data_IF_384031112431
#
_entry.id   IF_384031112431
#
_cell.length_a   1.000
_cell.length_b   1.000
_cell.length_c   1.000
_cell.angle_alpha   90.00
_cell.angle_beta   90.00
_cell.angle_gamma   90.00
#
_symmetry.space_group_name_H-M   'P 1'
#
loop_
_entity.id
_entity.type
_entity.pdbx_description
1 polymer ?
#
# COMPACT_ATOMS: atom_id res chain seq x y z
N UNK A 1 23.60 51.95 18.50
CA UNK A 1 22.30 51.88 18.22
C UNK A 1 22.52 50.41 17.66
N UNK A 2 21.70 49.46 19.16
CA UNK A 2 21.62 47.87 18.41
C UNK A 2 19.97 47.85 17.93
N UNK A 3 20.56 47.33 16.58
CA UNK A 3 19.30 46.61 15.87
C UNK A 3 18.77 45.20 16.38
N UNK A 4 18.01 45.34 17.06
CA UNK A 4 17.45 44.08 17.63
C UNK A 4 16.35 43.62 16.16
N UNK A 5 17.17 42.76 15.48
CA UNK A 5 16.46 41.97 14.47
C UNK A 5 15.44 41.16 14.80
N UNK A 6 14.16 41.70 15.16
CA UNK A 6 12.69 40.55 15.42
C UNK A 6 12.59 39.46 14.05
N UNK A 7 13.24 38.75 14.75
CA UNK A 7 12.66 37.10 13.64
C UNK A 7 10.89 36.90 13.95
N UNK A 8 11.00 37.32 12.50
CA UNK A 8 8.97 37.24 12.58
C UNK A 8 9.06 35.59 12.72
N UNK A 9 7.62 34.84 12.96
CA UNK A 9 7.82 33.56 12.67
C UNK A 9 7.79 33.34 11.44
N UNK A 10 8.92 32.38 11.87
CA UNK A 10 8.94 31.37 10.10
C UNK A 10 7.70 30.53 9.91
N UNK A 11 6.93 30.87 8.96
CA UNK A 11 5.82 30.17 8.31
C UNK A 11 6.13 28.31 8.33
N UNK A 12 5.48 27.51 8.63
CA UNK A 12 5.91 26.19 8.32
C UNK A 12 5.42 25.90 6.83
N UNK A 13 6.90 26.14 5.66
CA UNK A 13 6.46 25.44 4.70
C UNK A 13 5.39 24.19 4.16
N UNK A 14 4.37 24.94 3.43
CA UNK A 14 3.30 24.18 3.05
C UNK A 14 3.06 24.65 1.55
N UNK A 15 3.49 23.58 0.65
CA UNK A 15 3.90 23.70 -0.89
C UNK A 15 3.06 23.32 -1.73
N UNK A 16 2.16 22.18 -1.18
CA UNK A 16 1.20 21.84 -2.27
C UNK A 16 -0.31 22.35 -1.46
N UNK A 17 -0.54 22.98 0.11
CA UNK A 17 -1.44 23.65 0.00
C UNK A 17 -2.64 22.97 0.87
N UNK A 18 -2.14 22.21 1.31
CA UNK A 18 -3.13 20.86 2.03
C UNK A 18 -3.93 21.20 3.16
N UNK A 19 -3.28 21.85 3.94
CA UNK A 19 -2.85 22.59 5.21
C UNK A 19 -1.91 21.79 6.19
N UNK A 20 -1.05 20.91 5.67
CA UNK A 20 -0.24 20.16 6.76
C UNK A 20 1.00 20.87 6.40
N UNK A 21 1.85 20.99 7.48
CA UNK A 21 3.05 21.75 6.91
C UNK A 21 3.91 20.22 6.39
N UNK A 22 5.12 20.46 5.55
CA UNK A 22 5.61 19.50 4.93
C UNK A 22 6.71 18.67 5.51
N UNK A 23 7.70 19.46 6.51
CA UNK A 23 8.23 18.94 7.71
C UNK A 23 7.67 18.31 8.54
N UNK A 24 6.44 18.03 8.86
CA UNK A 24 5.82 17.74 9.82
C UNK A 24 4.64 16.63 9.07
N UNK A 25 4.42 16.56 7.99
CA UNK A 25 3.69 15.53 6.97
C UNK A 25 4.83 14.30 7.41
N UNK A 26 6.08 14.92 6.65
CA UNK A 26 7.64 14.33 6.79
C UNK A 26 7.94 13.35 8.04
N UNK A 27 7.79 14.07 9.58
CA UNK A 27 7.87 13.58 10.81
C UNK A 27 6.55 12.71 11.26
N UNK A 28 5.70 12.93 10.88
CA UNK A 28 4.41 11.84 11.26
C UNK A 28 4.78 10.28 10.09
N UNK A 29 5.28 10.65 8.76
CA UNK A 29 5.66 9.36 7.66
C UNK A 29 6.38 9.05 8.22
N UNK A 30 7.83 9.81 8.84
CA UNK A 30 8.40 8.74 9.15
C UNK A 30 8.73 7.91 10.91
N UNK A 31 8.01 8.68 11.70
CA UNK A 31 7.40 8.09 13.04
C UNK A 31 6.58 6.55 12.72
N UNK A 32 5.51 6.66 12.19
CA UNK A 32 4.42 5.79 12.17
C UNK A 32 4.90 4.77 10.55
N UNK A 33 5.59 5.10 10.28
CA UNK A 33 6.24 4.06 8.62
C UNK A 33 6.31 2.38 9.53
N UNK A 34 5.40 1.64 8.47
CA UNK A 34 5.44 0.38 9.20
C UNK A 34 6.77 -0.58 8.99
N UNK A 35 7.23 -1.42 9.84
CA UNK A 35 7.74 -2.53 9.55
C UNK A 35 7.88 -3.85 9.02
N UNK A 36 7.86 -4.26 7.69
CA UNK A 36 7.38 -5.44 6.84
C UNK A 36 8.60 -6.73 7.40
N UNK A 37 7.59 -7.39 7.80
CA UNK A 37 8.21 -8.80 7.77
C UNK A 37 8.10 -9.40 6.63
N UNK A 38 9.36 -9.88 5.89
CA UNK A 38 9.51 -10.72 4.74
C UNK A 38 10.08 -12.72 5.02
N UNK A 39 8.42 -13.14 4.03
CA UNK A 39 8.97 -14.56 4.19
C UNK A 39 10.90 -14.60 3.42
N UNK A 40 11.48 -16.01 4.19
CA UNK A 40 12.36 -16.64 3.16
C UNK A 40 12.07 -16.69 1.89
N UNK A 41 13.18 -16.31 0.78
CA UNK A 41 12.74 -16.58 -0.68
C UNK A 41 11.74 -15.47 -0.87
N UNK A 42 11.59 -14.59 -0.59
CA UNK A 42 11.22 -13.30 -1.20
C UNK A 42 11.35 -12.90 -2.62
N UNK A 43 10.87 -12.70 -3.58
CA UNK A 43 11.38 -12.77 -4.66
C UNK A 43 11.84 -11.62 -5.46
N UNK A 44 11.30 -10.98 -5.14
CA UNK A 44 11.88 -9.45 -5.40
C UNK A 44 13.20 -9.06 -4.58
N UNK A 45 13.06 -9.60 -2.85
CA UNK A 45 13.69 -9.07 -2.22
C UNK A 45 13.88 -7.72 -1.16
N UNK A 46 13.52 -6.78 -1.83
CA UNK A 46 12.82 -5.54 -1.21
C UNK A 46 12.23 -4.48 -1.76
N UNK A 47 11.26 -3.95 -1.30
CA UNK A 47 10.65 -3.04 -1.41
C UNK A 47 11.50 -2.02 -2.72
N UNK A 48 11.36 -1.29 -3.47
CA UNK A 48 11.56 -0.93 -5.04
C UNK A 48 11.95 0.14 -4.53
N UNK A 49 12.92 1.60 -4.71
CA UNK A 49 13.13 3.20 -5.20
C UNK A 49 13.08 2.92 -6.96
N UNK A 50 11.90 4.13 -7.21
CA UNK A 50 11.69 4.11 -8.81
C UNK A 50 12.51 5.17 -9.51
N UNK A 51 12.84 5.44 -10.64
CA UNK A 51 13.60 6.74 -11.04
C UNK A 51 12.90 7.48 -11.19
N UNK A 52 13.47 9.03 -10.85
CA UNK A 52 12.82 10.29 -10.34
C UNK A 52 12.37 10.39 -11.87
N UNK A 53 10.94 11.57 -11.73
CA UNK A 53 10.17 12.16 -13.04
C UNK A 53 10.76 10.58 -14.36
N UNK A 54 11.01 10.39 -14.35
CA UNK A 54 10.72 9.17 -15.56
C UNK A 54 9.20 9.05 -16.07
N UNK A 55 8.72 9.51 -17.29
CA UNK A 55 7.58 9.05 -17.74
C UNK A 55 7.14 8.17 -17.60
N UNK A 56 7.34 6.52 -17.66
CA UNK A 56 6.95 5.15 -17.17
C UNK A 56 7.67 4.56 -15.92
N UNK A 57 7.30 4.25 -15.01
CA UNK A 57 7.52 3.30 -13.57
C UNK A 57 9.25 2.61 -14.40
N UNK A 58 10.21 2.96 -13.60
CA UNK A 58 11.25 1.84 -13.91
C UNK A 58 12.37 1.99 -12.18
N UNK A 59 12.48 0.67 -11.97
CA UNK A 59 12.99 0.58 -10.76
C UNK A 59 14.64 0.82 -11.00
N UNK A 60 14.82 1.94 -9.82
CA UNK A 60 16.09 2.51 -9.48
C UNK A 60 17.14 1.31 -8.64
N UNK A 61 16.64 0.81 -7.79
CA UNK A 61 17.14 0.24 -7.01
C UNK A 61 15.92 -0.37 -5.74
N UNK A 62 16.30 -1.94 -4.91
CA UNK A 62 15.51 -2.64 -4.14
C UNK A 62 16.19 -2.53 -3.15
N UNK A 63 16.02 -1.19 -1.87
CA UNK A 63 16.64 -0.62 -1.10
C UNK A 63 15.60 0.07 0.21
N UNK A 64 14.53 -0.80 0.18
CA UNK A 64 13.49 -0.80 0.99
C UNK A 64 12.73 0.93 0.97
N UNK A 65 12.96 1.47 0.32
CA UNK A 65 12.19 2.65 0.14
C UNK A 65 10.75 2.32 -0.05
N UNK A 66 10.23 2.98 1.15
CA UNK A 66 8.59 3.26 1.42
C UNK A 66 8.32 4.53 0.78
N UNK A 67 7.09 4.75 -0.06
CA UNK A 67 6.13 6.06 -0.22
C UNK A 67 5.35 6.06 0.66
N UNK A 68 4.71 7.71 1.23
CA UNK A 68 4.14 7.85 1.64
C UNK A 68 3.41 9.10 1.42
N UNK A 69 2.22 9.40 1.81
CA UNK A 69 1.46 10.58 1.74
C UNK A 69 0.52 10.79 3.19
N UNK A 70 -0.03 12.12 2.90
CA UNK A 70 -0.48 12.31 4.12
C UNK A 70 -1.85 13.19 3.77
N UNK A 71 -2.83 13.04 4.09
CA UNK A 71 -4.34 13.76 4.41
C UNK A 71 -4.86 14.50 5.51
N UNK A 72 -5.47 15.45 5.09
CA UNK A 72 -6.45 15.74 6.28
C UNK A 72 -7.32 14.92 6.50
N UNK A 73 -7.79 14.45 7.63
CA UNK A 73 -8.95 13.68 8.08
C UNK A 73 -10.31 14.53 8.93
N UNK A 74 -11.45 14.51 8.95
CA UNK A 74 -12.76 15.08 9.27
C UNK A 74 -11.63 14.70 11.50
N UNK A 75 -12.31 15.65 11.63
CA UNK A 75 -11.71 16.14 13.49
C UNK A 75 -12.58 15.02 13.94
N UNK A 76 -12.39 14.67 14.78
CA UNK A 76 -13.40 13.32 15.81
C UNK A 76 -13.21 13.67 17.04
N UNK A 77 -14.56 12.90 17.53
CA UNK A 77 -14.22 13.49 19.73
C UNK A 77 -13.63 14.84 19.40
N UNK A 78 -13.69 16.08 19.01
CA UNK A 78 -13.18 17.24 19.53
C UNK A 78 -11.12 16.98 19.40
N UNK A 79 -10.33 16.36 18.48
CA UNK A 79 -9.25 15.91 18.20
C UNK A 79 -9.19 15.97 16.77
N UNK A 80 -8.24 16.45 16.23
CA UNK A 80 -7.59 16.76 14.95
C UNK A 80 -7.07 15.46 14.50
N UNK A 81 -7.38 15.38 12.88
CA UNK A 81 -6.75 13.81 12.42
C UNK A 81 -6.27 13.75 11.54
N UNK A 82 -5.38 13.09 11.21
CA UNK A 82 -4.56 13.15 9.67
C UNK A 82 -4.48 11.46 9.30
N UNK A 83 -4.54 11.14 8.09
CA UNK A 83 -4.42 9.98 7.24
C UNK A 83 -3.41 9.85 7.05
N UNK A 84 -2.39 8.50 7.18
CA UNK A 84 -1.19 8.48 6.63
C UNK A 84 -1.34 7.51 5.71
N UNK A 85 -0.49 7.47 4.90
CA UNK A 85 -0.46 6.25 3.68
C UNK A 85 0.41 6.16 3.24
N UNK A 86 1.03 4.50 3.39
CA UNK A 86 2.42 4.05 3.41
C UNK A 86 2.21 3.36 1.91
N UNK A 87 2.76 3.34 0.62
CA UNK A 87 3.32 2.71 -0.16
C UNK A 87 4.21 1.76 -0.38
N UNK A 88 4.42 0.29 -0.44
CA UNK A 88 5.32 -0.25 -0.71
C UNK A 88 5.42 -0.68 -2.40
N UNK A 89 6.33 -0.32 -2.75
CA UNK A 89 6.28 -0.71 -3.74
C UNK A 89 7.10 -2.02 -4.57
N UNK A 90 7.11 -2.57 -5.56
CA UNK A 90 8.03 -3.79 -6.20
C UNK A 90 8.35 -3.86 -7.52
N UNK A 91 9.39 -4.57 -8.08
CA UNK A 91 9.38 -4.44 -9.22
C UNK A 91 8.76 -5.75 -10.08
N UNK A 92 8.35 -6.47 -9.12
CA UNK A 92 7.75 -7.74 -10.19
C UNK A 92 6.39 -8.42 -9.21
N UNK A 93 5.71 -8.75 -9.50
CA UNK A 93 4.45 -9.68 -8.30
C UNK A 93 5.07 -11.00 -9.15
N UNK A 94 5.28 -11.97 -8.43
CA UNK A 94 5.65 -13.07 -8.72
C UNK A 94 5.09 -14.48 -8.32
N UNK A 95 3.77 -13.81 -8.45
CA UNK A 95 2.34 -15.09 -7.72
C UNK A 95 1.94 -15.85 -8.92
N UNK A 96 1.25 -16.29 -8.57
CA UNK A 96 0.81 -17.19 -9.70
C UNK A 96 0.39 -16.85 -10.90
N UNK A 97 -0.02 -15.86 -11.28
CA UNK A 97 -0.16 -14.63 -12.43
C UNK A 97 0.13 -13.44 -12.73
N UNK A 98 1.85 -13.72 -12.19
CA UNK A 98 2.62 -12.50 -11.41
C UNK A 98 2.81 -11.78 -12.96
N UNK A 99 3.14 -10.58 -12.60
CA UNK A 99 3.28 -8.97 -13.35
C UNK A 99 4.27 -8.29 -13.03
N UNK A 100 5.12 -7.61 -14.26
CA UNK A 100 5.69 -6.41 -13.92
C UNK A 100 5.12 -5.40 -12.92
N UNK A 101 6.10 -5.03 -12.49
CA UNK A 101 5.54 -3.78 -11.08
C UNK A 101 4.32 -4.50 -10.25
N UNK A 102 4.47 -3.91 -9.01
CA UNK A 102 3.42 -4.60 -7.70
C UNK A 102 3.43 -3.16 -7.06
N UNK A 103 2.40 -2.69 -6.33
CA UNK A 103 1.98 -2.30 -4.89
C UNK A 103 1.41 -2.22 -4.12
N UNK A 104 1.60 -2.14 -3.29
CA UNK A 104 0.77 -2.74 -1.98
C UNK A 104 0.71 -1.40 -1.21
N UNK A 105 -0.06 -1.30 0.15
CA UNK A 105 -0.78 -0.30 0.81
C UNK A 105 -0.79 -0.34 2.09
N UNK A 106 -0.28 0.24 3.43
CA UNK A 106 -0.65 0.43 4.80
C UNK A 106 -1.16 1.50 4.92
N UNK A 107 -2.09 2.20 5.71
CA UNK A 107 -2.70 3.28 5.82
C UNK A 107 -3.11 3.08 7.71
N UNK A 108 -3.04 4.61 8.15
CA UNK A 108 -2.81 4.85 9.61
C UNK A 108 -4.41 6.41 9.50
N UNK A 109 -5.02 5.93 10.51
CA UNK A 109 -5.74 7.30 11.30
C UNK A 109 -5.15 7.38 12.47
N UNK A 110 -4.11 8.52 12.49
CA UNK A 110 -3.49 9.86 13.22
C UNK A 110 -3.91 10.44 14.04
N UNK A 111 -4.02 10.68 15.57
CA UNK A 111 -5.18 12.54 16.33
C UNK A 111 -4.18 13.15 16.93
N UNK A 112 -4.36 14.04 17.16
CA UNK A 112 -4.22 14.42 18.10
C UNK A 112 -4.97 15.44 18.99
N UNK A 113 -4.76 15.70 20.45
CA UNK A 113 -6.03 16.86 20.53
C UNK A 113 -6.38 18.20 20.14
N UNK A 114 -4.59 18.82 19.39
CA UNK A 114 -5.07 19.78 18.16
C UNK A 114 -3.90 19.50 17.30
N UNK A 115 -4.38 20.51 16.19
CA UNK A 115 -3.74 20.22 15.10
C UNK A 115 -2.49 21.60 15.40
N UNK A 116 -1.94 21.99 16.05
CA UNK A 116 -0.58 22.43 16.35
C UNK A 116 0.12 21.43 17.43
N UNK A 117 -0.07 20.34 17.80
CA UNK A 117 0.55 19.47 18.73
C UNK A 117 1.62 18.66 18.03
N UNK A 118 2.60 18.54 18.88
CA UNK A 118 4.36 18.39 18.46
C UNK A 118 4.12 16.94 17.53
N UNK A 119 5.07 16.54 16.83
CA UNK A 119 4.60 15.40 16.12
C UNK A 119 4.47 13.87 17.22
N UNK A 120 5.42 13.98 18.27
CA UNK A 120 4.86 12.68 19.47
C UNK A 120 3.63 12.92 20.14
N UNK A 121 2.89 13.96 20.14
CA UNK A 121 1.91 13.84 20.78
C UNK A 121 0.23 13.36 19.70
N UNK A 122 1.01 13.05 18.30
CA UNK A 122 0.06 12.34 17.99
C UNK A 122 -0.05 10.52 17.92
N UNK A 123 -0.80 10.33 17.92
CA UNK A 123 -1.11 8.54 18.33
C UNK A 123 -1.66 8.36 16.93
N UNK A 124 -1.51 6.87 16.63
CA UNK A 124 -2.45 6.06 15.93
C UNK A 124 -3.55 5.65 16.66
N UNK A 125 -4.71 6.04 15.98
CA UNK A 125 -6.06 5.29 16.54
C UNK A 125 -6.29 3.57 15.30
N UNK A 126 -5.91 3.90 14.12
CA UNK A 126 -6.10 2.42 14.06
C UNK A 126 -5.67 2.06 12.39
N UNK A 127 -5.40 0.88 11.77
CA UNK A 127 -4.57 1.17 10.72
C UNK A 127 -5.08 0.22 10.00
N UNK A 128 -4.60 0.22 8.78
CA UNK A 128 -5.79 -0.56 7.30
C UNK A 128 -4.53 -0.97 6.18
N UNK A 129 -4.30 -2.81 6.35
CA UNK A 129 -3.98 -3.38 5.68
C UNK A 129 -4.62 -3.79 3.95
N UNK A 130 -3.99 -3.19 3.57
CA UNK A 130 -4.43 -3.69 2.08
C UNK A 130 -4.06 -4.89 1.47
N UNK A 131 -4.72 -6.23 0.74
CA UNK A 131 -4.33 -7.85 0.44
C UNK A 131 -5.44 -7.76 -0.71
N UNK A 132 -4.58 -7.96 -1.49
CA UNK A 132 -5.76 -8.33 -2.63
C UNK A 132 -6.91 -6.88 -2.88
N UNK A 133 -6.65 -6.08 -2.84
CA UNK A 133 -7.50 -4.79 -2.57
C UNK A 133 -8.24 -4.67 -3.77
N UNK A 134 -9.89 -4.56 -3.50
CA UNK A 134 -10.06 -4.41 -5.01
C UNK A 134 -10.65 -5.87 -5.67
N UNK A 135 -10.18 -6.48 -5.60
CA UNK A 135 -9.93 -8.55 -6.34
C UNK A 135 -11.29 -9.19 -5.72
N UNK A 136 -11.65 -10.32 -6.08
CA UNK A 136 -12.61 -11.27 -5.89
C UNK A 136 -11.94 -12.12 -4.62
N UNK A 137 -10.49 -11.69 -4.53
CA UNK A 137 -9.98 -11.97 -3.66
C UNK A 137 -9.56 -11.12 -2.32
N UNK A 138 -10.04 -10.27 -2.35
CA UNK A 138 -9.54 -8.69 -1.18
C UNK A 138 -10.07 -9.61 0.51
N UNK A 139 -8.57 -9.65 1.19
CA UNK A 139 -8.21 -9.71 2.14
C UNK A 139 -7.66 -8.72 3.10
N UNK A 140 -7.95 -8.02 2.74
CA UNK A 140 -7.91 -6.23 3.09
C UNK A 140 -8.58 -6.35 4.71
N UNK A 141 -7.82 -5.41 5.99
CA UNK A 141 -8.06 -5.57 7.06
C UNK A 141 -7.71 -4.29 8.03
N UNK A 142 -8.91 -4.04 8.95
CA UNK A 142 -8.52 -3.36 9.18
C UNK A 142 -8.09 -3.40 11.41
N UNK A 143 -7.68 -2.50 11.90
CA UNK A 143 -6.83 -3.00 13.24
C UNK A 143 -7.09 -1.67 13.84
N UNK A 144 -7.51 -1.99 15.51
CA UNK A 144 -7.12 -0.94 16.33
C UNK A 144 -5.79 -1.13 16.44
N UNK A 145 -5.98 0.16 16.70
CA UNK A 145 -3.49 0.63 16.94
C UNK A 145 -3.23 0.03 18.10
N UNK A 146 -3.69 0.23 19.18
CA UNK A 146 -3.66 -0.29 20.62
C UNK A 146 -3.33 -1.74 20.72
N UNK A 147 -4.51 -2.52 19.93
CA UNK A 147 -4.75 -4.23 19.82
C UNK A 147 -3.18 -5.19 19.32
N UNK A 148 -3.07 -3.68 18.13
CA UNK A 148 -1.85 -4.49 17.29
C UNK A 148 -0.16 -3.91 18.27
N UNK A 149 -0.38 -3.08 19.39
CA UNK A 149 0.75 -2.20 19.66
C UNK A 149 1.26 -1.43 18.85
N UNK A 150 0.50 -0.47 18.15
CA UNK A 150 1.76 0.53 16.91
C UNK A 150 0.29 1.69 17.46
N UNK A 151 0.36 1.74 18.36
CA UNK A 151 0.20 3.31 18.46
C UNK A 151 0.92 4.81 18.49
N UNK A 152 2.44 4.82 18.96
CA UNK A 152 2.82 5.46 18.84
C UNK A 152 4.00 5.41 17.91
N UNK A 153 4.01 4.45 17.15
CA UNK A 153 4.75 4.20 15.86
C UNK A 153 4.28 3.40 15.08
N UNK A 154 4.43 2.65 13.44
CA UNK A 154 4.28 2.10 12.83
C UNK A 154 3.92 0.75 13.26
N UNK A 155 3.31 -0.37 12.73
CA UNK A 155 2.95 -2.08 13.08
C UNK A 155 3.76 -2.80 12.12
N UNK A 156 4.19 -3.90 12.70
CA UNK A 156 4.59 -5.07 11.76
C UNK A 156 3.57 -5.38 10.93
N UNK A 157 4.03 -5.54 9.89
CA UNK A 157 3.32 -6.35 8.76
C UNK A 157 4.25 -7.08 8.54
N UNK A 158 2.89 -8.46 8.09
CA UNK A 158 3.23 -9.60 7.11
C UNK A 158 3.36 -9.39 6.01
N UNK A 159 4.35 -9.34 5.03
CA UNK A 159 4.20 -9.64 3.48
C UNK A 159 4.11 -10.59 2.83
N UNK A 160 2.83 -10.77 2.21
CA UNK A 160 3.19 -12.14 1.20
C UNK A 160 3.80 -12.17 0.45
N UNK A 161 4.57 -13.38 0.18
CA UNK A 161 5.88 -13.94 -0.29
C UNK A 161 5.00 -14.24 -2.23
N UNK A 162 6.15 -13.48 -2.73
CA UNK A 162 5.91 -12.76 -3.92
C UNK A 162 4.67 -11.94 -4.50
N UNK A 163 3.63 -11.78 -3.84
CA UNK A 163 2.75 -11.31 -4.04
C UNK A 163 2.32 -10.09 -3.23
N UNK A 164 3.33 -9.72 -2.32
CA UNK A 164 3.15 -8.69 -1.14
C UNK A 164 2.26 -7.81 -0.58
N UNK A 165 0.78 -8.83 -0.59
CA UNK A 165 0.29 -8.28 0.12
C UNK A 165 0.26 -8.25 1.32
N UNK A 166 -0.64 -6.95 2.06
CA UNK A 166 -0.38 -6.71 3.68
C UNK A 166 -1.30 -7.60 4.45
N UNK A 167 -0.83 -7.67 5.26
CA UNK A 167 -1.80 -8.57 6.95
C UNK A 167 -0.58 -7.69 8.21
N UNK A 168 -1.93 -8.02 9.07
CA UNK A 168 -1.26 -7.25 10.70
C UNK A 168 -0.96 -8.87 10.94
N UNK A 169 -1.36 -9.85 10.96
CA UNK A 169 -1.39 -10.92 11.62
C UNK A 169 -1.12 -12.13 10.48
N UNK A 170 -0.69 -13.44 10.68
CA UNK A 170 0.18 -14.30 10.16
C UNK A 170 -0.41 -15.13 9.60
N UNK A 171 -1.36 -15.23 10.89
CA UNK A 171 -2.94 -16.33 10.17
C UNK A 171 -3.58 -15.78 9.36
N UNK A 172 -3.96 -14.77 9.04
CA UNK A 172 -4.33 -13.71 7.84
C UNK A 172 -4.33 -14.30 6.44
N UNK A 173 -3.06 -14.99 6.26
CA UNK A 173 -2.86 -15.05 4.70
C UNK A 173 -3.52 -15.67 4.17
N UNK A 174 -3.72 -16.70 4.64
CA UNK A 174 -4.79 -17.54 4.09
C UNK A 174 -5.89 -17.30 3.64
N UNK A 175 -6.34 -15.89 4.05
CA UNK A 175 -7.46 -15.14 3.55
C UNK A 175 -7.44 -14.73 1.93
N UNK A 176 -6.09 -14.49 1.68
CA UNK A 176 -6.04 -14.17 0.27
C UNK A 176 -6.24 -15.13 -0.27
N UNK A 177 -6.61 -15.10 -1.86
CA UNK A 177 -6.68 -16.77 -2.33
C UNK A 177 -5.21 -16.75 -3.12
N UNK A 178 -5.50 -18.03 -3.22
CA UNK A 178 -4.58 -18.85 -3.79
C UNK A 178 -3.73 -19.36 -2.88
N UNK A 179 -3.89 -19.54 -1.11
CA UNK A 179 -2.98 -19.40 -0.49
C UNK A 179 -1.79 -18.48 -0.74
N UNK A 180 -1.98 -17.41 -0.11
CA UNK A 180 -0.90 -16.75 0.51
C UNK A 180 0.04 -17.09 1.47
N UNK A 181 1.52 -17.00 1.20
CA UNK A 181 2.29 -17.55 2.36
C UNK A 181 3.03 -16.00 2.60
N UNK A 182 2.97 -16.34 4.32
CA UNK A 182 3.76 -15.02 5.28
C UNK A 182 4.77 -15.88 6.37
N UNK A 183 6.11 -15.02 6.17
CA UNK A 183 7.03 -15.44 7.13
C UNK A 183 7.45 -14.14 7.73
N UNK A 184 8.46 -14.22 9.06
CA UNK A 184 9.22 -13.46 9.27
C UNK A 184 10.50 -13.60 9.29
N UNK A 185 10.74 -13.98 8.17
CA UNK A 185 12.30 -14.68 8.45
C UNK A 185 12.90 -13.11 8.36
N UNK A 186 12.69 -12.15 7.84
CA UNK A 186 13.47 -10.85 7.76
C UNK A 186 12.59 -9.66 8.09
N UNK A 187 13.07 -9.08 9.46
CA UNK A 187 12.28 -7.02 9.54
C UNK A 187 12.81 -6.18 8.70
N UNK A 188 12.42 -5.71 7.90
CA UNK A 188 12.62 -4.84 6.79
C UNK A 188 12.02 -3.27 7.53
N UNK A 189 13.24 -2.47 7.73
CA UNK A 189 12.43 -0.81 8.37
C UNK A 189 12.75 -0.27 6.74
N UNK A 190 11.87 0.82 6.51
CA UNK A 190 12.30 1.52 5.80
C UNK A 190 13.99 2.31 5.61
N UNK A 191 14.46 2.39 5.12
CA UNK A 191 15.82 3.06 4.85
C UNK A 191 15.89 4.79 4.33
N UNK A 192 14.38 4.69 3.87
CA UNK A 192 13.75 6.07 2.94
C UNK A 192 12.43 5.74 3.31
N UNK A 193 11.77 7.03 3.08
CA UNK A 193 10.35 7.29 3.17
C UNK A 193 10.27 8.70 2.17
N UNK A 194 9.71 8.86 1.03
CA UNK A 194 9.02 9.11 0.22
C UNK A 194 7.78 10.01 0.10
N UNK A 195 7.80 10.97 0.88
CA UNK A 195 6.36 11.92 0.83
C UNK A 195 6.38 12.35 -0.58
N UNK A 196 5.29 11.73 -1.18
CA UNK A 196 4.62 11.62 -2.57
C UNK A 196 3.39 12.81 -2.92
N UNK A 197 2.97 13.25 -1.54
CA UNK A 197 2.27 14.37 -1.37
C UNK A 197 2.34 15.82 -2.07
N UNK A 198 3.71 16.02 -1.59
CA UNK A 198 4.37 17.44 -1.95
C UNK A 198 4.65 17.54 -3.64
N UNK A 199 4.64 18.81 -3.75
CA UNK A 199 4.61 19.05 -5.37
C UNK A 199 6.05 18.65 -6.23
N UNK A 200 7.19 19.00 -5.56
CA UNK A 200 8.42 18.90 -5.83
C UNK A 200 8.75 17.18 -5.77
N UNK A 201 7.86 16.49 -5.39
CA UNK A 201 8.27 14.88 -5.05
C UNK A 201 8.19 14.23 -6.48
N UNK A 202 9.90 13.50 -6.14
CA UNK A 202 10.07 12.79 -7.54
C UNK A 202 9.37 11.85 -8.34
N UNK A 203 7.87 11.12 -7.82
CA UNK A 203 7.34 10.92 -8.38
C UNK A 203 5.90 11.95 -8.29
N UNK A 204 5.38 12.80 -8.00
CA UNK A 204 4.30 13.23 -8.03
C UNK A 204 3.99 13.77 -9.46
N UNK A 205 2.96 13.30 -10.05
CA UNK A 205 2.42 13.46 -11.45
C UNK A 205 2.38 12.37 -12.53
N UNK A 206 3.60 12.62 -12.45
CA UNK A 206 3.77 12.38 -14.17
C UNK A 206 3.57 10.66 -14.55
N UNK A 207 4.17 9.83 -13.28
CA UNK A 207 4.19 8.37 -13.52
C UNK A 207 2.82 7.67 -12.87
N UNK A 208 2.82 8.22 -11.72
CA UNK A 208 1.80 7.59 -10.77
C UNK A 208 0.09 8.30 -11.73
N UNK A 209 -0.08 9.27 -12.63
CA UNK A 209 -1.30 9.98 -13.00
C UNK A 209 -1.78 9.67 -14.42
N UNK A 210 -0.39 9.42 -15.42
CA UNK A 210 -0.62 8.91 -16.65
C UNK A 210 0.21 7.30 -17.19
N UNK A 211 0.53 6.76 -16.63
CA UNK A 211 0.52 5.30 -16.92
C UNK A 211 -0.62 4.58 -16.32
N UNK A 212 -1.53 4.41 -17.37
CA UNK A 212 -2.55 3.09 -16.96
C UNK A 212 -1.57 1.37 -16.83
N UNK A 213 -0.50 1.93 -16.36
CA UNK A 213 0.74 0.65 -16.59
C UNK A 213 1.02 0.30 -15.14
N UNK A 214 0.66 1.19 -14.12
CA UNK A 214 0.34 0.99 -13.11
C UNK A 214 -0.80 0.52 -11.82
N UNK A 215 -0.59 -0.90 -11.51
CA UNK A 215 -1.22 -1.24 -10.86
C UNK A 215 -2.26 0.04 -9.36
N UNK A 216 -3.45 0.34 -9.22
CA UNK A 216 -3.90 0.85 -8.16
C UNK A 216 -3.18 2.52 -7.64
N UNK A 217 -2.79 3.18 -9.17
CA UNK A 217 -2.41 4.26 -9.17
C UNK A 217 -3.19 5.46 -9.06
N UNK A 218 -4.81 4.96 -8.73
CA UNK A 218 -5.75 5.93 -7.77
C UNK A 218 -5.60 5.73 -6.75
N UNK A 219 -4.89 4.82 -5.82
CA UNK A 219 -5.10 4.86 -4.52
C UNK A 219 -3.66 6.07 -4.07
N UNK A 220 -3.07 6.28 -4.71
CA UNK A 220 -1.88 7.48 -4.39
C UNK A 220 -2.08 8.91 -4.68
N UNK A 221 -3.23 9.30 -4.83
CA UNK A 221 -3.90 10.06 -4.97
C UNK A 221 -5.16 10.14 -4.03
N UNK A 222 -6.11 9.63 -3.22
CA UNK A 222 -6.93 9.57 -2.66
C UNK A 222 -6.65 9.03 -1.49
N UNK A 223 -7.36 9.68 -0.26
CA UNK A 223 -7.25 9.60 1.60
C UNK A 223 -8.39 8.14 1.45
N UNK A 224 -9.26 8.02 2.14
CA UNK A 224 -9.76 6.92 2.86
C UNK A 224 -11.20 7.05 2.45
N UNK A 225 -12.13 6.21 1.33
CA UNK A 225 -13.58 6.07 1.67
C UNK A 225 -13.89 6.29 2.74
N UNK A 226 -15.04 6.89 2.70
CA UNK A 226 -15.90 7.57 4.19
C UNK A 226 -16.07 6.65 5.07
N UNK A 227 -16.98 4.92 3.97
CA UNK A 227 -17.35 4.10 4.86
C UNK A 227 -16.12 3.05 5.08
N UNK A 228 -14.65 3.05 4.32
CA UNK A 228 -13.95 2.58 5.28
C UNK A 228 -13.24 3.70 6.17
N UNK A 229 -13.28 4.52 6.02
CA UNK A 229 -12.67 5.26 7.09
C UNK A 229 -14.05 4.88 8.64
N UNK A 230 -14.95 5.14 8.59
CA UNK A 230 -16.28 5.01 9.81
C UNK A 230 -15.48 3.69 10.26
N UNK A 231 -15.42 2.88 9.40
CA UNK A 231 -15.29 1.39 10.17
C UNK A 231 -13.91 1.45 10.59
N UNK A 232 -12.70 1.97 10.69
CA UNK A 232 -11.64 2.04 10.72
C UNK A 232 -12.07 2.90 12.30
N UNK A 233 -12.45 3.81 12.12
CA UNK A 233 -12.49 4.47 13.49
C UNK A 233 -13.49 4.02 14.44
N UNK A 234 -14.70 2.60 14.19
CA UNK A 234 -15.41 1.81 15.18
C UNK A 234 -14.66 0.62 15.50
N UNK A 235 -13.16 0.42 14.59
CA UNK A 235 -12.59 -0.64 15.05
C UNK A 235 -12.45 -1.13 16.35
N UNK A 236 -12.84 -1.42 17.29
CA UNK A 236 -13.28 -1.62 18.72
C UNK A 236 -12.00 -3.17 19.24
N UNK A 237 -11.69 -4.22 18.47
CA UNK A 237 -11.24 -5.20 18.72
C UNK A 237 -10.18 -5.69 17.81
N UNK A 238 -9.84 -6.66 17.49
CA UNK A 238 -8.94 -7.44 17.09
C UNK A 238 -9.42 -7.13 15.27
N UNK A 239 -8.21 -7.22 14.42
CA UNK A 239 -8.06 -7.62 13.36
C UNK A 239 -9.60 -7.47 12.84
N UNK A 240 -9.99 -7.00 12.08
CA UNK A 240 -11.21 -6.90 11.75
C UNK A 240 -11.09 -7.11 9.45
N UNK A 241 -11.47 -8.19 9.03
CA UNK A 241 -11.90 -8.43 7.68
C UNK A 241 -12.79 -7.38 6.98
N UNK A 242 -12.53 -6.75 6.46
CA UNK A 242 -13.08 -5.73 5.09
C UNK A 242 -13.79 -6.12 3.90
N UNK A 243 -13.79 -7.36 3.54
CA UNK A 243 -14.16 -7.94 2.55
C UNK A 243 -15.18 -8.08 2.32
N UNK A 244 -16.28 -8.50 3.72
CA UNK A 244 -17.44 -8.42 3.30
C UNK A 244 -18.82 -7.49 3.04
N UNK A 245 -18.05 -6.57 3.28
CA UNK A 245 -18.77 -5.13 2.99
C UNK A 245 -18.92 -4.35 1.52
N UNK A 246 -17.95 -4.78 1.22
CA UNK A 246 -17.89 -3.73 -0.61
C UNK A 246 -18.98 -5.16 -1.14
N UNK A 247 -19.13 -5.82 -0.76
CA UNK A 247 -20.48 -6.42 -1.39
C UNK A 247 -22.06 -6.06 -1.32
N UNK A 248 -22.22 -5.02 -0.24
CA UNK A 248 -23.23 -4.49 -0.19
C UNK A 248 -23.96 -4.10 -1.72
N UNK A 249 -24.88 -4.44 -2.83
CA UNK A 249 -25.26 -3.78 -3.83
C UNK A 249 -25.17 -2.33 -3.56
N UNK A 250 -24.24 -2.59 -4.34
CA UNK A 250 -24.50 -0.68 -4.54
C UNK A 250 -25.44 -0.69 -5.16
N UNK A 251 -26.18 0.17 -5.86
CA UNK A 251 -27.72 0.41 -7.07
C UNK A 251 -26.11 0.04 -8.27
N UNK A 252 -27.48 -0.66 -8.80
CA UNK A 252 -26.96 -1.17 -10.23
C UNK A 252 -26.07 0.20 -10.69
N UNK A 253 -24.84 -0.18 -10.52
CA UNK A 253 -23.96 0.85 -11.84
C UNK A 253 -24.18 -0.31 -13.18
N UNK A 254 -24.62 0.48 -14.01
CA UNK A 254 -24.98 0.29 -15.46
C UNK A 254 -23.71 -1.19 -15.48
N UNK A 255 -24.44 -1.86 -16.62
CA UNK A 255 -24.13 -3.57 -16.91
C UNK A 255 -22.66 -3.63 -17.67
N UNK A 256 -21.90 -2.46 -17.42
CA UNK A 256 -20.53 -2.26 -17.65
C UNK A 256 -19.64 -2.99 -17.08
N UNK A 257 -19.96 -2.70 -15.62
CA UNK A 257 -18.57 -3.58 -14.95
C UNK A 257 -18.38 -4.40 -14.60
N UNK A 258 -19.72 -5.17 -14.19
CA UNK A 258 -19.92 -6.64 -14.34
C UNK A 258 -19.71 -7.39 -15.84
N UNK A 259 -19.74 -7.13 -16.78
CA UNK A 259 -19.17 -7.31 -18.06
C UNK A 259 -17.43 -7.67 -18.35
N UNK A 260 -16.93 -6.38 -17.49
CA UNK A 260 -15.45 -6.97 -17.38
C UNK A 260 -14.89 -7.57 -16.25
N UNK A 261 -15.21 -7.63 -15.19
CA UNK A 261 -14.98 -8.83 -14.26
C UNK A 261 -15.26 -9.95 -14.91
N UNK A 262 -15.60 -10.22 -15.76
CA UNK A 262 -16.45 -11.71 -16.27
C UNK A 262 -15.42 -12.05 -17.36
N UNK A 263 -15.05 -10.55 -17.70
CA UNK A 263 -14.13 -10.66 -19.37
C UNK A 263 -11.89 -10.98 -18.52
N UNK A 264 -12.17 -10.53 -16.78
CA UNK A 264 -11.05 -10.49 -16.48
C UNK A 264 -10.69 -12.15 -16.05
N UNK A 265 -11.73 -12.55 -15.59
CA UNK A 265 -12.27 -13.90 -15.18
C UNK A 265 -11.89 -15.13 -16.24
N UNK A 266 -12.57 -14.82 -17.21
CA UNK A 266 -12.63 -15.18 -18.49
C UNK A 266 -11.10 -15.32 -19.20
N UNK A 267 -10.27 -13.84 -19.64
CA UNK A 267 -9.11 -13.78 -19.73
C UNK A 267 -7.66 -14.78 -19.04
N UNK A 268 -7.99 -14.48 -17.49
CA UNK A 268 -7.12 -15.42 -16.85
C UNK A 268 -7.53 -16.60 -16.96
N UNK A 269 -8.33 -17.06 -17.09
CA UNK A 269 -8.19 -18.74 -17.50
C UNK A 269 -7.82 -19.05 -18.51
N UNK A 270 -8.33 -18.15 -20.12
CA UNK A 270 -7.24 -18.33 -21.23
C UNK A 270 -5.95 -18.04 -20.96
N UNK A 271 -5.66 -17.20 -20.65
CA UNK A 271 -3.83 -16.91 -20.55
C UNK A 271 -3.31 -18.43 -19.36
N UNK A 272 -3.98 -18.91 -18.42
CA UNK A 272 -3.84 -20.27 -18.17
C UNK A 272 -3.61 -21.12 -18.94
N UNK A 273 -4.54 -21.49 -19.49
CA UNK A 273 -4.76 -22.48 -20.50
C UNK A 273 -3.47 -22.32 -21.77
N UNK A 274 -3.33 -21.21 -22.15
CA UNK A 274 -2.14 -21.04 -23.22
C UNK A 274 -0.70 -21.28 -22.18
N UNK A 275 -0.71 -20.90 -21.07
CA UNK A 275 0.41 -21.00 -20.73
C UNK A 275 0.65 -22.40 -20.34
N UNK A 276 -0.40 -23.28 -19.68
CA UNK A 276 -0.25 -24.62 -19.80
C UNK A 276 -0.16 -25.42 -21.09
N UNK A 277 -0.54 -25.01 -22.09
CA UNK A 277 -0.12 -25.65 -23.49
C UNK A 277 1.16 -25.68 -23.93
N UNK A 278 1.96 -23.99 -23.90
CA UNK A 278 3.02 -24.05 -24.12
C UNK A 278 4.12 -24.26 -22.88
N UNK A 279 3.77 -24.77 -21.36
CA UNK A 279 4.73 -25.98 -20.92
C UNK A 279 4.19 -27.45 -21.81
N UNK A 280 3.27 -27.96 -22.01
CA UNK A 280 3.43 -29.03 -22.50
C UNK A 280 4.22 -29.22 -24.00
N UNK A 281 4.07 -28.29 -24.86
CA UNK A 281 4.93 -28.45 -25.86
C UNK A 281 6.14 -28.36 -25.67
N UNK A 282 6.54 -27.25 -24.44
CA UNK A 282 8.27 -27.40 -24.62
C UNK A 282 8.24 -28.40 -23.73
N UNK A 283 7.91 -29.22 -23.15
CA UNK A 283 8.00 -30.30 -22.60
C UNK A 283 8.52 -31.73 -23.92
N UNK A 284 6.94 -31.99 -24.62
CA UNK A 284 7.26 -32.29 -26.21
C UNK A 284 8.59 -32.02 -26.70
N UNK A 285 8.52 -31.13 -26.62
CA UNK A 285 10.05 -31.18 -27.65
C UNK A 285 11.42 -31.10 -27.07
N UNK A 286 11.19 -31.34 -26.00
CA UNK A 286 12.42 -31.89 -24.80
C UNK A 286 12.78 -33.06 -24.81
N UNK A 287 12.08 -34.17 -25.34
CA UNK A 287 11.80 -35.78 -25.16
C UNK A 287 13.08 -36.13 -26.10
N UNK A 288 13.96 -36.80 -25.26
CA UNK A 288 14.98 -37.09 -26.53
C UNK A 288 14.38 -38.52 -27.35
N UNK A 289 14.53 -38.24 -28.66
CA UNK A 289 13.84 -39.81 -29.44
C UNK A 289 14.52 -40.71 -29.62
N UNK A 290 13.95 -41.47 -28.58
CA UNK A 290 14.53 -42.74 -28.64
C UNK A 290 14.84 -43.35 -30.47
N UNK A 291 15.99 -43.16 -30.56
CA UNK A 291 16.62 -44.09 -31.60
C UNK A 291 15.73 -45.96 -31.36
N UNK A 292 15.09 -46.41 -32.31
CA UNK A 292 15.16 -48.00 -32.44
C UNK A 292 16.14 -48.28 -32.87
N UNK A 293 16.57 -49.75 -32.45
CA UNK A 293 17.81 -50.47 -33.37
C UNK A 293 17.47 -50.71 -34.09
#
# INVERSE_FOLDING_TARGET
VLFLAVAGPVTAQDLDRDGIPDDFEQHLLERFAPTLLLAAGECDGLPASFVPWSPTPRVQARDATLYGRAFRAPARDGRDAIELHFFHLWANDCGRIGHDLDAEHVSAIVSASRPDAPAPAWIAEAWYAAAHEDSVCDASSGANARVIGAEAAGPRVFVSRGKHASYFDRGQCKWGCGGDECGADRAVVAERIINIGEIDAPLNGAIWTRSGGWPMHEKFRSDFDPELRRRLEHATGHVIPLMQHRRAPQAPVLAGDTALDGLETAAASTIDAIAAARRAVGRFLRTPRRTIP
#
